data_IF_292889709351
#
_entry.id   IF_292889709351
#
_cell.length_a   1.000
_cell.length_b   1.000
_cell.length_c   1.000
_cell.angle_alpha   90.00
_cell.angle_beta   90.00
_cell.angle_gamma   90.00
#
_symmetry.space_group_name_H-M   'P 1'
#
loop_
_entity.id
_entity.type
_entity.pdbx_description
1 polymer ?
#
# COMPACT_ATOMS: atom_id res chain seq x y z
N UNK A 1 -37.11 9.09 4.70
CA UNK A 1 -36.14 8.45 5.73
C UNK A 1 -34.74 8.21 5.01
N UNK A 2 -33.67 8.79 5.33
CA UNK A 2 -32.62 8.34 5.11
C UNK A 2 -31.77 7.33 5.74
N UNK A 3 -31.97 6.71 4.20
CA UNK A 3 -31.29 5.08 4.60
C UNK A 3 -29.99 5.32 4.41
N UNK A 4 -29.12 5.55 6.06
CA UNK A 4 -27.96 5.98 5.94
C UNK A 4 -27.47 4.39 5.87
N UNK A 5 -26.29 4.27 5.50
CA UNK A 5 -25.46 3.21 5.20
C UNK A 5 -24.97 3.18 6.61
N UNK A 6 -24.95 1.88 7.44
CA UNK A 6 -24.38 1.57 8.58
C UNK A 6 -23.07 1.20 8.44
N UNK A 7 -21.66 2.38 9.44
CA UNK A 7 -20.91 1.48 9.11
C UNK A 7 -21.07 1.00 10.32
N UNK A 8 -20.47 -0.60 11.03
CA UNK A 8 -20.33 -1.37 12.01
C UNK A 8 -19.13 -1.96 12.42
N UNK A 9 -18.54 -2.42 13.81
CA UNK A 9 -17.48 -3.00 13.91
C UNK A 9 -16.49 -2.28 13.63
N UNK A 10 -16.33 -0.85 14.00
CA UNK A 10 -14.85 -0.32 13.63
C UNK A 10 -14.54 0.23 15.04
N UNK A 11 -13.49 -0.04 14.85
CA UNK A 11 -11.93 0.85 15.66
C UNK A 11 -11.45 2.13 14.97
N UNK A 12 -11.99 3.41 15.54
CA UNK A 12 -11.28 4.54 15.56
C UNK A 12 -11.09 5.00 16.49
N UNK A 13 -9.47 5.55 16.47
CA UNK A 13 -8.61 6.53 17.58
C UNK A 13 -7.96 7.38 17.27
N UNK A 14 -7.77 8.72 16.84
CA UNK A 14 -7.96 9.67 16.65
C UNK A 14 -8.33 10.86 15.90
N UNK A 15 -7.94 12.15 15.41
CA UNK A 15 -8.43 12.98 15.08
C UNK A 15 -9.08 12.61 13.92
N UNK A 16 -9.89 12.79 12.71
CA UNK A 16 -10.25 12.30 11.43
C UNK A 16 -9.95 10.80 11.32
N UNK A 17 -9.97 9.90 11.89
CA UNK A 17 -9.94 8.40 12.06
C UNK A 17 -10.91 8.14 11.38
N UNK A 18 -11.19 7.34 10.20
CA UNK A 18 -11.79 6.29 9.84
C UNK A 18 -13.20 8.02 9.14
N UNK A 19 -12.98 9.00 9.32
CA UNK A 19 -13.62 9.82 9.22
C UNK A 19 -14.87 9.50 7.86
N UNK A 20 -14.70 9.21 7.03
CA UNK A 20 -15.31 8.68 5.95
C UNK A 20 -16.10 7.49 5.75
N UNK A 21 -15.81 6.78 6.61
CA UNK A 21 -16.14 5.19 6.86
C UNK A 21 -17.62 5.25 6.89
N UNK A 22 -18.52 4.04 5.41
CA UNK A 22 -19.80 3.87 6.32
C UNK A 22 -20.81 5.23 5.26
N UNK A 23 -19.96 6.07 4.59
CA UNK A 23 -20.44 7.81 3.98
C UNK A 23 -21.28 7.73 2.82
N UNK A 24 -20.75 6.24 1.77
CA UNK A 24 -21.13 6.42 0.44
C UNK A 24 -21.40 4.51 0.44
N UNK A 25 -21.18 3.30 1.68
CA UNK A 25 -21.62 2.39 1.37
C UNK A 25 -21.40 1.93 2.96
N UNK A 26 -22.01 0.66 3.02
CA UNK A 26 -21.81 -0.15 4.19
C UNK A 26 -20.62 -0.56 4.24
N UNK A 27 -19.82 0.01 5.07
CA UNK A 27 -18.35 -0.53 5.61
C UNK A 27 -18.26 -0.50 6.79
N UNK A 28 -17.39 -1.48 7.45
CA UNK A 28 -17.44 -2.20 8.42
C UNK A 28 -15.96 -2.82 8.72
N UNK A 29 -15.71 -3.43 10.03
CA UNK A 29 -14.34 -4.56 10.71
C UNK A 29 -13.24 -3.88 10.38
N UNK A 30 -13.14 -2.45 10.17
CA UNK A 30 -12.07 -1.68 10.10
C UNK A 30 -11.14 -0.96 11.46
N UNK A 31 -10.12 -0.90 11.82
CA UNK A 31 -9.40 -0.38 12.81
C UNK A 31 -8.59 1.06 12.35
N UNK A 32 -8.66 2.12 12.12
CA UNK A 32 -8.03 3.63 12.69
C UNK A 32 -7.35 3.87 13.79
N UNK A 33 -5.92 4.21 13.95
CA UNK A 33 -5.47 4.01 14.75
C UNK A 33 -4.56 5.60 14.48
N UNK A 34 -5.17 6.50 14.82
CA UNK A 34 -3.88 8.03 14.13
C UNK A 34 -4.92 9.12 13.65
N UNK A 35 -4.16 10.07 13.75
CA UNK A 35 -4.42 11.45 13.17
C UNK A 35 -4.75 11.35 11.64
N UNK A 36 -6.16 11.31 10.97
CA UNK A 36 -6.24 10.85 9.69
C UNK A 36 -6.16 9.53 9.24
N UNK A 37 -6.00 8.19 10.38
CA UNK A 37 -5.56 6.76 9.39
C UNK A 37 -7.20 6.46 8.86
N UNK A 38 -7.13 5.92 7.76
CA UNK A 38 -7.86 5.62 6.96
C UNK A 38 -9.43 6.57 6.83
N UNK A 39 -8.93 8.10 6.72
CA UNK A 39 -9.72 9.44 6.72
C UNK A 39 -11.05 9.18 4.83
N UNK A 40 -9.95 8.98 3.95
CA UNK A 40 -10.84 8.78 2.81
C UNK A 40 -11.19 7.70 2.47
N UNK A 41 -10.93 6.57 3.52
CA UNK A 41 -11.75 5.28 3.06
C UNK A 41 -13.04 4.80 3.36
N UNK A 42 -13.68 4.02 2.45
CA UNK A 42 -14.87 3.61 2.56
C UNK A 42 -14.91 1.94 2.40
N UNK A 43 -13.96 0.99 1.86
CA UNK A 43 -13.85 0.29 1.89
C UNK A 43 -13.48 -0.48 3.12
N UNK A 44 -13.85 -2.19 3.75
CA UNK A 44 -14.22 -2.54 5.07
C UNK A 44 -12.79 -3.23 4.80
N UNK A 45 -12.60 -4.19 6.35
CA UNK A 45 -11.74 -5.23 6.47
C UNK A 45 -10.10 -4.39 6.80
N UNK A 46 -9.97 -3.14 6.31
CA UNK A 46 -8.39 -2.77 6.73
C UNK A 46 -8.07 -2.09 8.16
N UNK A 47 -6.95 -2.39 8.33
CA UNK A 47 -6.28 -2.41 9.42
C UNK A 47 -5.15 -0.66 9.13
N UNK A 48 -5.02 0.39 9.87
CA UNK A 48 -4.51 1.40 9.62
C UNK A 48 -3.95 1.89 10.81
N UNK A 49 -2.56 1.79 11.52
CA UNK A 49 -2.31 2.10 12.41
C UNK A 49 -1.00 3.19 12.00
N UNK A 50 -1.25 4.42 13.09
CA UNK A 50 -0.06 5.63 12.28
C UNK A 50 -0.85 6.81 11.72
N UNK A 51 -0.32 8.09 11.99
CA UNK A 51 -0.96 9.10 11.01
C UNK A 51 -0.72 8.91 9.89
N UNK A 52 -2.15 9.61 9.45
CA UNK A 52 -1.99 9.27 7.76
C UNK A 52 -1.98 7.76 7.29
N UNK A 53 -1.30 6.70 8.30
CA UNK A 53 -1.76 5.59 7.28
C UNK A 53 -2.86 5.16 6.78
N UNK A 54 -3.02 4.30 5.58
CA UNK A 54 -4.25 4.28 4.60
C UNK A 54 -5.34 5.56 4.40
N UNK A 55 -4.54 6.92 4.31
CA UNK A 55 -5.22 8.12 4.39
C UNK A 55 -6.55 8.43 3.53
N UNK A 56 -6.07 7.56 2.21
CA UNK A 56 -6.74 7.23 0.98
C UNK A 56 -6.64 8.19 -0.14
N UNK A 57 -6.08 8.06 -0.95
CA UNK A 57 -5.76 8.94 -2.36
C UNK A 57 -6.67 9.43 -2.95
N UNK A 58 -8.29 9.69 -2.53
CA UNK A 58 -9.16 10.87 -3.10
C UNK A 58 -9.76 11.22 -1.90
N UNK A 59 -9.85 12.48 -2.18
CA UNK A 59 -10.48 13.04 -0.77
C UNK A 59 -11.93 13.84 -1.20
N UNK A 60 -12.46 13.24 -2.58
CA UNK A 60 -13.92 13.58 -2.45
C UNK A 60 -14.64 11.97 -2.87
N UNK A 61 -15.81 12.23 -2.80
CA UNK A 61 -16.41 11.25 -3.73
C UNK A 61 -16.42 10.45 -5.21
N UNK A 62 -15.55 9.50 -5.50
CA UNK A 62 -15.60 8.10 -4.53
C UNK A 62 -14.54 8.28 -3.53
N UNK A 63 -14.69 8.03 -2.71
CA UNK A 63 -13.82 7.64 -2.10
C UNK A 63 -13.30 6.31 -1.89
N UNK A 64 -11.78 6.35 -1.73
CA UNK A 64 -11.00 5.38 -1.61
C UNK A 64 -11.50 3.92 -1.07
N UNK A 65 -11.95 2.86 -1.59
CA UNK A 65 -12.73 1.56 -1.60
C UNK A 65 -11.99 0.74 -1.13
N UNK A 66 -10.56 0.71 -1.58
CA UNK A 66 -9.60 -0.29 -1.21
C UNK A 66 -9.78 -1.55 -0.08
N UNK A 67 -10.05 -2.68 -0.25
CA UNK A 67 -10.36 -3.51 1.55
C UNK A 67 -8.99 -4.59 1.87
N UNK A 68 -9.39 -5.09 2.77
CA UNK A 68 -8.19 -5.90 3.41
C UNK A 68 -6.91 -5.73 3.43
N UNK A 69 -6.10 -3.72 3.58
CA UNK A 69 -5.37 -3.87 3.70
C UNK A 69 -4.87 -3.49 5.26
N UNK A 70 -3.56 -3.90 5.48
CA UNK A 70 -3.13 -3.28 6.55
C UNK A 70 -1.98 -2.43 6.17
N UNK A 71 -2.00 -2.03 6.71
CA UNK A 71 -1.04 0.17 6.95
C UNK A 71 -0.23 0.21 8.63
N UNK A 72 0.66 -0.15 8.59
CA UNK A 72 1.49 0.66 9.86
C UNK A 72 2.33 1.23 8.98
N UNK A 73 2.15 3.05 10.46
CA UNK A 73 3.21 3.71 9.94
C UNK A 73 2.86 4.56 9.25
N UNK A 74 3.71 5.87 9.51
CA UNK A 74 3.27 7.54 9.12
C UNK A 74 3.19 7.43 7.66
N UNK A 75 2.30 7.80 7.27
CA UNK A 75 2.19 8.03 5.60
C UNK A 75 2.03 6.63 4.84
N UNK A 76 2.14 5.86 6.07
CA UNK A 76 2.29 4.09 5.04
C UNK A 76 0.64 3.52 3.82
N UNK A 77 0.87 3.30 2.88
CA UNK A 77 -0.50 3.29 1.87
C UNK A 77 -1.28 4.44 2.06
N UNK A 78 -0.71 5.66 1.61
CA UNK A 78 -1.81 6.92 1.79
C UNK A 78 -2.20 7.39 0.55
N UNK A 79 -1.67 7.06 -0.26
CA UNK A 79 -1.93 7.11 -1.94
C UNK A 79 -3.16 6.24 -2.40
N UNK A 80 -3.50 5.27 -1.62
CA UNK A 80 -4.56 3.87 -2.35
C UNK A 80 -5.80 4.48 -2.39
N UNK A 81 -6.55 3.78 -3.54
CA UNK A 81 -7.96 3.78 -4.51
C UNK A 81 -8.53 2.96 -4.22
N UNK A 82 -8.63 1.84 -5.08
CA UNK A 82 -8.96 0.88 -5.32
C UNK A 82 -7.91 -0.43 -4.79
N UNK A 83 -6.99 -0.20 -4.12
CA UNK A 83 -5.75 -1.61 -4.04
C UNK A 83 -6.12 -1.93 -2.69
N UNK A 84 -6.31 -3.28 -2.71
CA UNK A 84 -6.52 -4.11 -1.68
C UNK A 84 -5.90 -5.30 -1.68
N UNK A 85 -5.66 -5.82 -0.31
CA UNK A 85 -4.90 -7.35 0.55
C UNK A 85 -3.35 -7.09 0.13
N UNK A 86 -3.20 -5.64 0.55
CA UNK A 86 -2.08 -4.73 0.95
C UNK A 86 -1.43 -5.30 2.03
N UNK A 87 -0.06 -5.87 2.74
CA UNK A 87 0.39 -5.94 3.79
C UNK A 87 1.82 -4.55 3.72
N UNK A 88 1.52 -3.80 4.73
CA UNK A 88 2.21 -2.51 4.15
C UNK A 88 2.79 -1.69 5.50
N UNK A 89 4.02 -1.67 6.04
CA UNK A 89 4.37 -1.48 7.59
C UNK A 89 6.36 -1.02 7.22
N UNK A 90 5.99 0.58 7.73
CA UNK A 90 7.26 1.31 7.56
C UNK A 90 6.63 2.84 7.06
N UNK A 91 7.69 4.38 7.77
CA UNK A 91 7.28 5.49 7.05
C UNK A 91 7.22 5.88 5.78
N UNK A 92 5.96 6.27 5.04
CA UNK A 92 5.93 6.37 3.47
C UNK A 92 5.91 4.52 2.43
N UNK A 93 6.24 3.66 3.55
CA UNK A 93 6.28 2.21 3.03
C UNK A 93 4.95 2.18 1.85
N UNK A 94 4.85 1.79 0.72
CA UNK A 94 4.02 1.35 -0.11
C UNK A 94 2.85 2.89 -0.29
N UNK A 95 3.76 4.08 -0.34
CA UNK A 95 2.86 5.97 -0.79
C UNK A 95 2.31 5.39 -1.87
N UNK A 96 2.86 5.39 -2.85
CA UNK A 96 2.07 5.33 -4.30
C UNK A 96 1.29 4.35 -4.42
N UNK A 97 0.85 3.38 -3.95
CA UNK A 97 -0.23 2.24 -4.23
C UNK A 97 -1.02 2.80 -4.45
N UNK A 98 -1.46 2.85 -5.39
CA UNK A 98 -3.09 3.35 -5.67
C UNK A 98 -4.44 2.68 -5.86
N UNK A 99 -3.77 1.59 -6.93
CA UNK A 99 -4.69 -0.12 -7.36
C UNK A 99 -4.06 -0.98 -7.16
N UNK A 100 -2.76 -0.84 -6.88
CA UNK A 100 -2.02 -1.78 -6.41
C UNK A 100 -2.60 -3.20 -5.55
N UNK A 101 -2.02 -4.51 -5.76
CA UNK A 101 -2.71 -4.87 -4.75
C UNK A 101 -1.59 -6.80 -4.45
N UNK A 102 -2.50 -7.31 -3.21
CA UNK A 102 -1.69 -8.43 -2.82
C UNK A 102 -0.08 -7.85 -2.50
N UNK A 103 0.56 -6.87 -2.48
CA UNK A 103 2.04 -6.31 -1.86
C UNK A 103 1.97 -6.39 -0.54
N UNK A 104 3.44 -6.51 -0.64
CA UNK A 104 3.71 -6.81 1.07
C UNK A 104 5.40 -5.58 1.00
N UNK A 105 5.09 -4.90 1.39
CA UNK A 105 6.07 -3.67 1.82
C UNK A 105 6.54 -3.16 3.02
N UNK A 106 7.86 -3.65 3.77
CA UNK A 106 7.94 -3.42 5.29
C UNK A 106 9.78 -2.68 5.20
N UNK A 107 9.58 -1.40 5.57
CA UNK A 107 10.46 -0.60 5.71
C UNK A 107 10.23 0.59 4.84
N UNK A 108 10.75 1.86 5.60
CA UNK A 108 11.20 3.05 5.06
C UNK A 108 11.32 3.22 3.95
N UNK A 109 10.23 3.50 2.87
CA UNK A 109 9.80 3.90 1.39
C UNK A 109 10.01 2.68 0.91
N UNK A 110 10.08 1.49 1.42
CA UNK A 110 9.90 0.07 0.90
C UNK A 110 8.62 0.43 -0.41
N UNK A 111 8.57 0.09 -2.00
CA UNK A 111 7.63 0.15 -2.89
C UNK A 111 7.25 1.43 -2.69
N UNK A 112 7.43 2.77 -3.23
CA UNK A 112 7.14 4.16 -3.06
C UNK A 112 6.55 4.59 -3.50
N UNK A 113 6.90 3.83 -4.56
CA UNK A 113 6.63 4.84 -6.25
C UNK A 113 5.77 4.04 -7.29
N UNK A 114 5.47 2.31 -6.81
CA UNK A 114 4.62 2.14 -7.65
C UNK A 114 2.74 2.07 -7.43
N UNK A 115 2.81 2.17 -8.25
CA UNK A 115 1.20 2.82 -8.34
C UNK A 115 -0.11 1.78 -8.62
N UNK A 116 0.42 0.34 -9.47
CA UNK A 116 0.16 -0.48 -10.40
C UNK A 116 0.47 -1.95 -10.09
N UNK A 117 1.61 -2.08 -9.07
CA UNK A 117 2.16 -3.79 -9.11
C UNK A 117 1.23 -4.25 -8.18
N UNK A 118 1.00 -5.30 -8.63
CA UNK A 118 0.93 -6.75 -7.66
C UNK A 118 1.92 -7.88 -7.20
N UNK A 119 1.15 -8.45 -6.22
CA UNK A 119 2.42 -9.64 -5.85
C UNK A 119 3.93 -9.56 -5.39
N UNK A 120 4.25 -8.39 -5.26
CA UNK A 120 5.94 -7.72 -5.10
C UNK A 120 5.65 -7.83 -3.54
N UNK A 121 7.01 -8.64 -3.09
CA UNK A 121 7.58 -8.52 -1.86
C UNK A 121 9.11 -7.60 -1.76
N UNK A 122 8.14 -6.55 -1.30
CA UNK A 122 9.51 -5.59 -0.49
C UNK A 122 9.92 -5.52 0.74
N UNK A 123 10.87 -5.84 1.28
CA UNK A 123 11.53 -5.90 2.42
C UNK A 123 12.60 -5.36 2.94
N UNK A 124 12.63 -4.16 3.53
CA UNK A 124 14.20 -3.39 3.40
C UNK A 124 13.62 -2.29 3.36
N UNK A 125 14.42 -1.06 4.13
CA UNK A 125 14.46 0.25 4.04
C UNK A 125 14.69 0.54 2.17
N UNK A 126 14.07 1.14 1.58
CA UNK A 126 13.94 1.46 0.40
C UNK A 126 13.78 0.26 -0.71
N UNK A 127 13.59 -0.62 -0.64
CA UNK A 127 13.35 -2.18 -1.30
C UNK A 127 12.43 -1.59 -2.58
N UNK A 128 12.77 -2.12 -3.88
CA UNK A 128 11.83 -1.73 -5.04
C UNK A 128 11.04 -0.48 -4.70
N UNK A 129 12.42 0.69 -4.56
CA UNK A 129 11.60 2.13 -4.49
C UNK A 129 11.27 2.58 -5.43
N UNK A 130 11.84 2.38 -7.04
CA UNK A 130 11.60 3.21 -7.62
C UNK A 130 10.78 1.72 -8.89
N UNK A 131 10.08 0.98 -8.44
CA UNK A 131 9.41 0.36 -9.26
C UNK A 131 8.30 0.93 -9.77
N UNK A 132 8.22 0.77 -10.72
CA UNK A 132 6.91 1.55 -11.35
C UNK A 132 6.44 0.74 -12.93
N UNK A 133 5.15 -0.32 -12.76
CA UNK A 133 5.03 -0.46 -13.96
C UNK A 133 3.85 0.24 -14.69
N UNK A 134 4.48 0.42 -16.22
CA UNK A 134 3.17 1.50 -16.81
C UNK A 134 1.77 0.35 -17.25
N UNK A 135 1.78 -0.62 -16.99
CA UNK A 135 0.79 -1.83 -17.32
C UNK A 135 0.18 -2.54 -15.84
N UNK A 136 -1.02 -2.48 -16.15
CA UNK A 136 -1.97 -3.22 -15.23
C UNK A 136 -1.74 -4.51 -14.71
N UNK A 137 -1.49 -4.80 -13.36
CA UNK A 137 -2.41 -5.96 -12.68
C UNK A 137 -2.25 -7.38 -13.34
N UNK A 138 -0.54 -7.82 -13.23
CA UNK A 138 -0.58 -9.35 -13.55
C UNK A 138 0.51 -9.51 -12.29
N UNK A 139 -0.26 -10.27 -11.09
CA UNK A 139 0.66 -10.84 -10.31
C UNK A 139 1.55 -12.12 -10.21
N UNK A 140 2.03 -12.73 -11.73
CA UNK A 140 2.92 -13.16 -12.35
C UNK A 140 4.21 -12.33 -12.68
N UNK A 141 4.05 -11.21 -12.48
CA UNK A 141 5.21 -10.60 -13.24
C UNK A 141 5.47 -9.87 -11.88
N UNK A 142 5.57 -10.20 -10.25
CA UNK A 142 5.46 -9.92 -9.41
C UNK A 142 7.72 -9.85 -9.00
N UNK A 143 7.94 -9.34 -8.06
CA UNK A 143 9.34 -8.89 -7.74
C UNK A 143 9.44 -9.14 -6.10
N UNK A 144 10.43 -9.88 -6.00
CA UNK A 144 10.85 -10.37 -4.10
C UNK A 144 12.28 -9.52 -4.40
N UNK A 145 12.18 -8.35 -3.29
CA UNK A 145 13.08 -8.27 -3.24
C UNK A 145 13.74 -8.12 -1.27
N UNK A 146 14.84 -8.12 -0.69
CA UNK A 146 15.08 -8.23 0.57
C UNK A 146 16.26 -7.33 0.83
N UNK A 147 16.39 -6.78 1.64
CA UNK A 147 17.66 -6.01 2.34
C UNK A 147 17.39 -4.15 1.96
N UNK A 148 17.94 -4.00 2.60
CA UNK A 148 18.26 -2.25 2.55
C UNK A 148 18.39 -1.92 0.89
N UNK A 149 17.83 -1.21 0.14
CA UNK A 149 17.82 -1.27 -1.33
C UNK A 149 18.10 -2.63 -2.31
N UNK A 150 17.58 -3.02 -1.76
CA UNK A 150 17.57 -4.43 -3.17
C UNK A 150 16.57 -3.79 -3.91
N UNK A 151 17.04 -4.34 -5.08
CA UNK A 151 16.75 -3.61 -6.36
C UNK A 151 15.52 -2.43 -6.75
N UNK A 152 16.78 -1.48 -5.57
CA UNK A 152 16.33 -0.29 -5.67
C UNK A 152 16.04 0.39 -6.96
N UNK A 153 17.22 0.47 -7.73
CA UNK A 153 16.40 1.24 -9.20
C UNK A 153 16.11 0.08 -10.44
N UNK A 154 15.14 -0.93 -9.66
CA UNK A 154 14.42 -1.46 -10.45
C UNK A 154 13.30 -1.11 -10.90
N UNK A 155 12.59 -0.02 -12.24
CA UNK A 155 11.67 -0.01 -12.86
C UNK A 155 10.90 -0.53 -12.81
N UNK A 156 10.78 -1.10 -14.23
CA UNK A 156 10.18 -2.05 -15.23
C UNK A 156 10.52 -3.59 -15.09
N UNK A 157 11.57 -3.77 -14.74
CA UNK A 157 12.30 -4.89 -14.53
C UNK A 157 10.88 -5.84 -13.80
N UNK A 158 11.01 -7.35 -14.27
CA UNK A 158 9.79 -8.15 -13.61
C UNK A 158 10.26 -9.51 -13.03
N UNK A 159 9.84 -10.15 -12.56
CA UNK A 159 9.71 -11.18 -11.83
C UNK A 159 11.32 -11.91 -11.12
N UNK A 160 12.01 -10.66 -10.77
CA UNK A 160 13.30 -10.69 -10.40
C UNK A 160 13.30 -11.06 -8.66
N UNK A 161 13.99 -11.83 -8.23
CA UNK A 161 14.60 -12.66 -7.11
C UNK A 161 15.90 -11.90 -6.37
N UNK A 162 15.89 -10.74 -5.41
CA UNK A 162 16.77 -10.35 -4.99
C UNK A 162 16.72 -9.76 -3.70
N UNK A 163 18.28 -10.49 -3.03
CA UNK A 163 18.16 -10.58 -1.32
C UNK A 163 19.59 -10.17 -1.34
N UNK A 164 19.74 -9.28 -0.48
CA UNK A 164 20.92 -8.70 -0.40
C UNK A 164 21.10 -7.38 0.31
N UNK A 165 21.86 -6.40 1.17
CA UNK A 165 21.88 -5.19 0.84
C UNK A 165 22.31 -4.07 -0.43
N UNK A 166 21.74 -3.54 -1.08
CA UNK A 166 21.74 -3.34 -1.93
C UNK A 166 22.19 -3.94 -3.34
N UNK A 167 21.89 -5.28 -3.27
CA UNK A 167 21.59 -6.42 -4.19
C UNK A 167 20.80 -5.40 -5.48
N UNK A 168 21.10 -5.72 -6.77
CA UNK A 168 20.60 -5.32 -8.31
C UNK A 168 20.39 -3.62 -7.93
N UNK A 169 21.09 -2.85 -7.22
CA UNK A 169 21.57 -1.61 -6.89
C UNK A 169 21.23 -0.66 -8.17
N UNK A 170 21.82 -0.76 -9.64
CA UNK A 170 21.65 0.01 -10.76
C UNK A 170 20.99 -0.81 -11.96
N UNK A 171 20.40 -1.77 -12.15
CA UNK A 171 19.61 -2.29 -13.06
C UNK A 171 17.95 -2.08 -13.09
N UNK A 172 17.89 -1.38 -14.07
CA UNK A 172 16.56 -0.75 -13.81
C UNK A 172 15.04 -1.46 -14.57
N UNK A 173 15.60 -2.46 -15.70
CA UNK A 173 14.93 -2.61 -16.22
C UNK A 173 15.03 -4.91 -16.27
N UNK A 174 16.19 -5.43 -15.79
CA UNK A 174 15.99 -6.44 -16.44
C UNK A 174 15.17 -7.49 -15.72
N UNK A 175 14.88 -8.65 -16.12
CA UNK A 175 13.34 -9.96 -15.80
C UNK A 175 14.15 -10.98 -15.70
N UNK A 176 13.67 -11.95 -14.73
CA UNK A 176 13.96 -13.26 -14.28
C UNK A 176 15.25 -13.02 -13.90
N UNK A 177 15.51 -11.93 -12.74
CA UNK A 177 17.51 -12.04 -12.47
C UNK A 177 16.89 -12.61 -10.75
N UNK A 178 18.35 -13.50 -10.32
CA UNK A 178 18.25 -14.14 -9.14
C UNK A 178 19.43 -13.17 -8.65
N UNK A 179 19.88 -12.75 -7.88
CA UNK A 179 20.66 -11.80 -7.31
C UNK A 179 20.27 -11.92 -5.98
N UNK A 180 21.85 -11.96 -5.30
CA UNK A 180 21.86 -12.32 -3.84
C UNK A 180 23.41 -11.57 -3.36
#
# INVERSE_FOLDING_TARGET
MYGGTVAHDNVAVGNDALYNIGKTAAAGNSVGVGNGAGKYTTGSYNTFVGSSAGLGGTTSAPYSSGENNTAVGYGALDAFTTGYSNVVMGKNAGGGLTTGFKNIAIGDGALVTDDVGAGHVAIGASALNNQNFASVNNEFEANVAIGNKAAYSNTTGNMNIVIGTAAKYTDDTGNQTTAI
#
